data_IF_677148768389
#
_entry.id   IF_677148768389
#
_cell.length_a   1.000
_cell.length_b   1.000
_cell.length_c   1.000
_cell.angle_alpha   90.00
_cell.angle_beta   90.00
_cell.angle_gamma   90.00
#
_symmetry.space_group_name_H-M   'P 1'
#
loop_
_entity.id
_entity.type
_entity.pdbx_description
1 polymer ?
#
# COMPACT_ATOMS: atom_id res chain seq x y z
N UNK A 1 -11.03 -18.57 4.67
CA UNK A 1 -9.41 -18.65 5.23
C UNK A 1 -8.47 -17.45 4.64
N UNK A 2 -7.73 -16.93 5.38
CA UNK A 2 -6.51 -15.51 5.03
C UNK A 2 -5.30 -16.45 5.10
N UNK A 3 -4.45 -16.06 3.88
CA UNK A 3 -3.14 -16.73 3.69
C UNK A 3 -2.06 -15.29 3.44
N UNK A 4 -1.26 -14.78 4.52
CA UNK A 4 -0.51 -14.17 4.81
C UNK A 4 1.00 -14.58 3.98
N UNK A 5 1.65 -13.59 3.51
CA UNK A 5 3.71 -13.90 3.41
C UNK A 5 4.12 -12.63 3.65
N UNK A 6 4.58 -12.24 4.76
CA UNK A 6 5.56 -11.50 5.19
C UNK A 6 7.12 -11.68 4.42
N UNK A 7 7.43 -10.73 3.28
CA UNK A 7 8.69 -11.17 2.35
C UNK A 7 9.66 -10.31 2.58
N UNK A 8 10.70 -9.99 2.04
CA UNK A 8 12.09 -9.12 2.54
C UNK A 8 13.24 -9.54 1.57
N UNK A 9 14.02 -8.38 0.28
CA UNK A 9 14.84 -8.31 0.04
C UNK A 9 15.59 -7.47 0.30
N UNK A 10 17.54 -8.09 0.46
CA UNK A 10 18.09 -6.94 0.55
C UNK A 10 19.04 -6.52 -0.57
N UNK A 11 18.99 -7.34 -1.94
CA UNK A 11 19.73 -7.77 -2.82
C UNK A 11 19.22 -6.02 -3.63
N UNK A 12 20.65 -5.38 -4.48
CA UNK A 12 20.53 -4.18 -4.50
C UNK A 12 20.36 -3.88 -6.23
N UNK A 13 20.20 -4.56 -6.74
CA UNK A 13 19.50 -4.66 -8.32
C UNK A 13 17.99 -4.65 -7.90
N UNK A 14 17.39 -3.71 -8.71
CA UNK A 14 15.74 -3.11 -8.65
C UNK A 14 15.05 -4.62 -9.46
N UNK A 15 15.38 -5.07 -10.19
CA UNK A 15 14.78 -5.93 -11.31
C UNK A 15 15.35 -7.54 -10.59
N UNK A 16 16.10 -7.66 -9.89
CA UNK A 16 16.33 -8.95 -9.42
C UNK A 16 16.09 -8.75 -7.60
N UNK A 17 15.73 -7.61 -7.17
CA UNK A 17 15.02 -7.44 -6.03
C UNK A 17 13.56 -7.78 -6.33
N UNK A 18 13.23 -7.13 -7.37
CA UNK A 18 11.39 -7.32 -7.18
C UNK A 18 11.32 -8.71 -7.87
N UNK A 19 12.17 -9.69 -8.97
CA UNK A 19 12.03 -10.73 -8.95
C UNK A 19 12.13 -11.94 -7.57
N UNK A 20 12.88 -11.30 -6.84
CA UNK A 20 13.16 -11.99 -5.17
C UNK A 20 12.19 -12.03 -4.64
N UNK A 21 11.19 -10.88 -4.58
CA UNK A 21 10.37 -10.94 -3.37
C UNK A 21 9.03 -11.43 -3.99
N UNK A 22 9.04 -11.64 -5.57
CA UNK A 22 7.54 -12.51 -5.76
C UNK A 22 8.24 -13.67 -5.61
N UNK A 23 9.14 -14.16 -6.13
CA UNK A 23 9.18 -15.97 -5.70
C UNK A 23 9.06 -16.14 -3.96
N UNK A 24 9.13 -15.31 -3.33
CA UNK A 24 8.91 -15.00 -1.89
C UNK A 24 7.35 -15.54 -1.85
N UNK A 25 6.60 -15.02 -2.69
CA UNK A 25 5.52 -14.81 -2.20
C UNK A 25 4.89 -16.08 -2.90
N UNK A 26 5.23 -16.14 -4.17
CA UNK A 26 4.59 -17.36 -4.83
C UNK A 26 4.90 -18.54 -3.66
N UNK A 27 6.13 -19.09 -2.90
CA UNK A 27 6.67 -19.92 -2.36
C UNK A 27 5.54 -19.71 -1.42
N UNK A 28 5.07 -18.92 -0.41
CA UNK A 28 4.50 -18.96 0.50
C UNK A 28 3.33 -19.21 0.43
N UNK A 29 2.85 -18.58 -0.65
CA UNK A 29 1.34 -18.52 -0.99
C UNK A 29 0.52 -19.37 -1.72
N UNK A 30 1.62 -20.01 -2.66
CA UNK A 30 1.48 -20.99 -3.70
C UNK A 30 1.05 -20.30 -5.20
N UNK A 31 0.95 -21.19 -6.08
CA UNK A 31 0.58 -20.72 -7.18
C UNK A 31 -0.46 -19.35 -8.08
N UNK A 32 -1.06 -19.63 -6.73
CA UNK A 32 -2.62 -18.70 -7.00
C UNK A 32 -2.01 -16.87 -6.65
N UNK A 33 -2.45 -16.29 -7.49
CA UNK A 33 -2.53 -14.65 -7.27
C UNK A 33 -3.05 -14.20 -6.22
N UNK A 34 -2.08 -13.28 -5.43
CA UNK A 34 -2.62 -12.66 -4.14
C UNK A 34 -3.83 -11.77 -4.44
N UNK A 35 -4.41 -11.65 -3.66
CA UNK A 35 -5.71 -10.42 -3.81
C UNK A 35 -5.36 -9.20 -3.80
N UNK A 36 -4.06 -8.58 -2.50
CA UNK A 36 -3.81 -7.79 -2.69
C UNK A 36 -1.92 -8.26 -1.84
N UNK A 37 -1.01 -7.04 -2.55
CA UNK A 37 0.15 -7.15 -2.43
C UNK A 37 0.33 -5.36 -1.44
N UNK A 38 0.86 -5.47 -0.80
CA UNK A 38 1.89 -4.09 0.16
C UNK A 38 3.22 -3.84 -0.07
N UNK A 39 3.83 -3.30 -0.87
CA UNK A 39 4.86 -3.28 -1.04
C UNK A 39 5.50 -1.95 -0.31
N UNK A 40 6.85 -1.96 0.29
CA UNK A 40 7.47 -0.72 1.14
C UNK A 40 9.06 -0.90 0.53
N UNK A 41 9.56 0.08 -0.74
CA UNK A 41 11.01 -0.21 -0.58
C UNK A 41 12.00 1.50 -0.71
N UNK A 42 13.26 1.34 0.07
CA UNK A 42 14.30 1.90 -0.31
C UNK A 42 13.95 3.20 -1.48
N UNK A 43 14.17 4.26 -1.27
CA UNK A 43 14.30 5.12 -2.48
C UNK A 43 15.81 5.08 -3.31
N UNK A 44 16.84 4.03 -2.91
CA UNK A 44 17.65 3.69 -3.73
C UNK A 44 17.45 2.60 -4.88
N UNK A 45 16.00 2.06 -4.65
CA UNK A 45 15.75 1.64 -6.36
C UNK A 45 14.90 2.41 -7.34
N UNK A 46 15.11 1.70 -8.40
CA UNK A 46 14.45 2.65 -9.37
C UNK A 46 13.05 1.75 -8.92
N UNK A 47 11.81 2.41 -8.74
CA UNK A 47 10.83 1.91 -8.39
C UNK A 47 9.87 1.10 -9.40
N UNK A 48 9.89 1.76 -10.73
CA UNK A 48 9.36 1.20 -11.92
C UNK A 48 9.35 -0.43 -11.82
N UNK A 49 10.85 -0.38 -12.77
CA UNK A 49 12.08 -1.19 -12.65
C UNK A 49 11.31 -2.69 -11.52
N UNK A 50 11.39 -2.41 -10.03
CA UNK A 50 10.89 -3.37 -8.81
C UNK A 50 9.73 -3.63 -8.78
N UNK A 51 8.82 -2.71 -9.39
CA UNK A 51 7.37 -2.99 -9.11
C UNK A 51 6.79 -3.71 -10.30
N UNK A 52 7.49 -3.53 -11.51
CA UNK A 52 7.06 -4.65 -12.65
C UNK A 52 7.80 -6.07 -12.48
N UNK A 53 8.83 -6.14 -11.99
CA UNK A 53 9.57 -7.20 -11.65
C UNK A 53 8.73 -7.86 -10.57
N UNK A 54 8.28 -7.76 -9.37
CA UNK A 54 7.31 -8.20 -8.65
C UNK A 54 6.00 -8.73 -9.42
N UNK A 55 5.31 -7.49 -10.50
CA UNK A 55 4.02 -8.28 -10.96
C UNK A 55 4.41 -9.13 -11.95
N UNK A 56 5.24 -8.80 -12.81
CA UNK A 56 5.76 -10.30 -13.25
C UNK A 56 5.83 -11.62 -13.02
N UNK A 57 6.18 -11.34 -11.79
CA UNK A 57 6.43 -12.47 -10.33
C UNK A 57 5.55 -13.33 -9.85
N UNK A 58 4.75 -12.79 -9.37
CA UNK A 58 3.89 -13.21 -8.66
C UNK A 58 2.39 -12.44 -8.92
N UNK A 59 2.08 -11.83 -9.84
CA UNK A 59 1.12 -10.92 -10.49
C UNK A 59 -0.33 -10.83 -9.26
N UNK A 60 -0.12 -9.76 -8.85
CA UNK A 60 -1.27 -9.83 -7.76
C UNK A 60 -2.03 -8.96 -8.32
N UNK A 61 -3.40 -9.05 -7.87
CA UNK A 61 -4.53 -8.43 -8.47
C UNK A 61 -4.43 -6.83 -8.22
N UNK A 62 -4.24 -6.66 -6.91
CA UNK A 62 -3.83 -5.14 -6.67
C UNK A 62 -2.49 -5.33 -5.89
N UNK A 63 -1.48 -4.14 -6.46
CA UNK A 63 -0.22 -3.83 -5.90
C UNK A 63 -0.55 -2.50 -5.23
N UNK A 64 -0.39 -2.18 -3.83
CA UNK A 64 -0.58 -0.73 -3.26
C UNK A 64 1.13 -0.69 -2.93
N UNK A 65 1.66 0.83 -1.96
CA UNK A 65 2.63 0.75 -1.44
C UNK A 65 2.95 2.17 -1.32
N UNK A 66 4.24 2.26 -0.38
CA UNK A 66 5.01 3.82 -1.02
C UNK A 66 6.88 3.11 -1.11
N UNK A 67 7.47 4.53 -1.14
CA UNK A 67 8.74 4.36 -0.97
C UNK A 67 8.88 4.72 0.48
N UNK A 68 10.47 4.23 1.54
CA UNK A 68 10.74 4.27 2.76
C UNK A 68 11.54 4.75 3.24
N UNK A 69 11.86 4.61 4.55
CA UNK A 69 12.92 4.86 4.59
C UNK A 69 13.36 3.89 5.99
N UNK A 70 13.49 2.73 5.72
CA UNK A 70 13.96 1.05 6.44
C UNK A 70 12.89 0.36 6.83
N UNK A 71 12.71 -0.39 6.54
CA UNK A 71 12.26 -1.47 5.82
C UNK A 71 12.33 -2.58 6.83
N UNK A 72 11.33 -3.65 7.29
CA UNK A 72 11.28 -4.52 8.18
C UNK A 72 10.58 -5.52 7.94
N UNK A 73 10.35 -6.69 8.30
CA UNK A 73 9.34 -7.67 8.79
C UNK A 73 9.34 -8.32 9.96
N UNK A 74 8.57 -9.51 10.87
CA UNK A 74 8.59 -9.61 12.07
C UNK A 74 10.27 -10.71 12.08
N UNK A 75 11.00 -10.61 11.14
CA UNK A 75 12.59 -11.94 11.43
C UNK A 75 13.54 -10.86 10.91
N UNK A 76 13.36 -9.95 9.99
CA UNK A 76 14.22 -8.97 9.33
C UNK A 76 13.63 -7.38 9.38
N UNK A 77 15.04 -7.00 9.75
CA UNK A 77 15.49 -5.22 9.10
C UNK A 77 16.48 -4.62 8.20
N UNK A 78 16.48 -3.90 7.37
CA UNK A 78 17.31 -2.76 7.03
C UNK A 78 17.36 -1.67 6.31
N UNK A 79 18.02 -1.21 6.00
CA UNK A 79 18.14 0.23 5.25
C UNK A 79 18.88 -0.22 3.90
N UNK A 80 17.92 1.01 2.86
CA UNK A 80 18.14 0.06 1.68
C UNK A 80 17.91 -0.72 1.37
N UNK A 81 16.62 -1.34 1.18
CA UNK A 81 16.31 -2.89 1.39
C UNK A 81 14.37 -2.57 0.70
N UNK A 82 13.76 -3.84 0.04
CA UNK A 82 12.39 -3.92 0.23
C UNK A 82 12.03 -4.77 1.13
N UNK A 83 10.89 -4.55 1.59
CA UNK A 83 9.41 -5.45 1.86
C UNK A 83 8.44 -6.03 1.60
N UNK A 84 7.46 -6.69 1.39
CA UNK A 84 6.25 -6.72 0.83
C UNK A 84 5.19 -7.45 1.95
N UNK A 85 3.87 -7.12 2.10
CA UNK A 85 3.02 -8.01 2.94
C UNK A 85 1.62 -8.95 1.73
N UNK A 86 2.28 -9.45 1.40
CA UNK A 86 0.77 -10.26 0.24
C UNK A 86 -0.38 -10.74 1.42
N UNK A 87 -1.41 -10.98 0.53
CA UNK A 87 -2.63 -11.88 1.30
C UNK A 87 -3.62 -12.24 0.05
N UNK A 88 -4.32 -13.30 0.64
CA UNK A 88 -5.40 -13.95 -0.39
C UNK A 88 -6.21 -14.28 0.50
N UNK A 89 -7.35 -14.27 0.43
CA UNK A 89 -8.57 -14.38 1.13
C UNK A 89 -9.74 -14.53 0.81
N UNK A 90 -10.48 -15.13 1.51
CA UNK A 90 -12.10 -15.46 1.22
C UNK A 90 -13.24 -14.68 2.15
N UNK A 91 -12.64 -13.90 2.88
CA UNK A 91 -12.93 -13.26 3.83
C UNK A 91 -13.22 -11.84 3.89
N UNK A 92 -11.93 -11.41 2.91
CA UNK A 92 -11.59 -9.92 2.93
C UNK A 92 -11.57 -9.37 1.20
N UNK A 93 -12.69 -8.43 1.21
CA UNK A 93 -12.97 -7.81 -0.29
C UNK A 93 -11.87 -6.96 -0.49
N UNK A 94 -11.28 -6.75 -1.59
CA UNK A 94 -10.26 -5.64 -1.56
C UNK A 94 -10.53 -4.99 -2.85
N UNK A 95 -9.96 -3.61 -2.77
CA UNK A 95 -10.80 -2.48 -3.64
C UNK A 95 -8.82 -1.18 -3.35
N UNK A 96 -8.76 -0.83 -4.91
CA UNK A 96 -7.69 0.37 -4.42
C UNK A 96 -7.93 1.20 -5.07
N UNK A 97 -7.74 2.35 -4.78
CA UNK A 97 -7.93 3.65 -5.81
C UNK A 97 -6.51 4.50 -5.23
N UNK A 98 -6.21 5.76 -6.09
CA UNK A 98 -5.04 6.60 -6.25
C UNK A 98 -5.91 7.96 -6.79
N UNK A 99 -5.57 8.97 -5.96
CA UNK A 99 -5.92 10.27 -5.78
C UNK A 99 -4.54 11.28 -6.27
N UNK A 100 -4.36 11.96 -6.96
CA UNK A 100 -3.25 12.81 -7.99
C UNK A 100 -3.23 14.03 -7.45
N UNK A 101 -2.38 15.22 -7.47
CA UNK A 101 -2.05 16.39 -7.34
C UNK A 101 -2.79 16.73 -5.57
N UNK A 102 -2.42 16.14 -4.84
CA UNK A 102 -2.70 16.37 -3.30
C UNK A 102 -2.63 17.75 -3.05
N UNK A 103 -1.20 18.00 -3.00
CA UNK A 103 -0.52 19.45 -3.38
C UNK A 103 -1.46 20.22 -4.03
N UNK A 104 -2.33 20.07 -5.01
CA UNK A 104 -3.18 21.54 -5.81
C UNK A 104 -4.40 21.40 -5.02
N UNK A 105 -4.93 19.90 -4.44
CA UNK A 105 -6.41 20.18 -4.76
C UNK A 105 -6.51 18.76 -3.74
N UNK A 106 -6.29 18.99 -2.24
CA UNK A 106 -6.33 17.78 -1.86
C UNK A 106 -7.60 16.77 -1.38
N UNK A 107 -8.78 17.81 -1.42
CA UNK A 107 -10.14 17.13 -1.48
C UNK A 107 -10.31 16.22 -2.94
N UNK A 108 -10.14 17.14 -4.22
CA UNK A 108 -10.04 16.45 -5.16
C UNK A 108 -9.48 14.85 -5.01
N UNK A 109 -7.77 14.63 -4.71
CA UNK A 109 -7.29 13.27 -4.54
C UNK A 109 -7.89 12.43 -3.60
N UNK A 110 -9.07 13.25 -2.59
CA UNK A 110 -9.53 12.09 -1.44
C UNK A 110 -10.66 11.52 -2.17
N UNK A 111 -11.53 12.59 -3.06
CA UNK A 111 -12.76 11.83 -3.99
C UNK A 111 -12.17 11.08 -5.15
N UNK A 112 -11.49 11.05 -5.54
CA UNK A 112 -10.81 10.25 -6.76
C UNK A 112 -10.37 8.88 -6.04
N UNK A 113 -9.65 8.76 -5.00
CA UNK A 113 -9.48 7.95 -3.99
C UNK A 113 -10.88 7.02 -3.54
N UNK A 114 -11.92 7.45 -3.15
CA UNK A 114 -13.09 7.37 -2.89
C UNK A 114 -14.39 6.45 -3.87
N UNK A 115 -13.77 7.10 -4.95
CA UNK A 115 -14.46 6.69 -6.37
C UNK A 115 -14.42 5.39 -6.32
N UNK A 116 -12.91 5.14 -6.21
CA UNK A 116 -12.72 3.14 -6.21
C UNK A 116 -13.14 2.33 -5.02
N UNK A 117 -14.05 2.85 -4.09
CA UNK A 117 -14.24 2.08 -2.74
C UNK A 117 -15.65 1.45 -2.82
N UNK A 118 -15.77 0.47 -3.19
CA UNK A 118 -16.61 -0.80 -3.07
C UNK A 118 -17.83 -0.71 -2.01
N UNK A 119 -17.19 -0.75 -0.69
CA UNK A 119 -17.81 -0.55 0.42
C UNK A 119 -18.83 0.14 0.81
N UNK A 120 -18.91 1.46 0.41
CA UNK A 120 -20.19 2.43 0.12
C UNK A 120 -21.19 1.92 -0.67
N UNK A 121 -21.57 1.42 -1.41
CA UNK A 121 -22.50 0.73 -1.92
C UNK A 121 -22.70 -0.36 -1.35
N UNK A 122 -22.45 -1.33 -1.06
CA UNK A 122 -23.07 -3.01 -0.50
C UNK A 122 -23.04 -2.58 1.03
N UNK A 123 -23.91 -3.80 1.35
CA UNK A 123 -24.55 -3.94 2.76
C UNK A 123 -23.39 -5.32 3.48
N UNK A 124 -23.40 -5.87 2.68
CA UNK A 124 -22.64 -7.45 2.60
C UNK A 124 -21.34 -7.61 3.52
N UNK A 125 -20.85 -6.47 3.58
CA UNK A 125 -19.48 -6.15 4.80
C UNK A 125 -20.25 -5.16 5.76
N UNK A 126 -19.77 -5.59 6.80
CA UNK A 126 -20.16 -4.37 8.18
C UNK A 126 -18.97 -3.64 8.24
N UNK A 127 -17.76 -4.03 8.54
CA UNK A 127 -16.57 -3.86 8.75
C UNK A 127 -15.93 -3.00 7.23
N UNK A 128 -15.51 -1.59 7.44
CA UNK A 128 -14.99 -1.08 6.22
C UNK A 128 -13.46 -0.25 6.75
N UNK A 129 -12.54 -0.85 6.31
CA UNK A 129 -11.18 -0.30 6.56
C UNK A 129 -10.27 0.01 5.28
N UNK A 130 -9.30 0.76 5.67
CA UNK A 130 -8.77 1.48 4.48
C UNK A 130 -6.95 1.88 4.87
N UNK A 131 -6.09 1.17 4.23
CA UNK A 131 -4.78 1.63 4.57
C UNK A 131 -4.43 2.62 3.61
N UNK A 132 -3.51 3.88 3.99
CA UNK A 132 -3.89 4.86 3.35
C UNK A 132 -2.33 5.33 3.18
N UNK A 133 -1.41 5.77 2.04
CA UNK A 133 0.10 6.48 1.63
C UNK A 133 -0.47 7.21 1.20
N UNK A 134 0.25 8.16 1.50
CA UNK A 134 0.55 9.31 0.81
C UNK A 134 1.82 10.04 0.54
N UNK A 135 2.07 10.77 -0.47
CA UNK A 135 3.28 11.55 -0.52
C UNK A 135 3.65 12.46 0.67
N UNK A 136 4.59 12.21 1.68
CA UNK A 136 4.84 12.90 2.88
C UNK A 136 5.51 14.26 2.31
N UNK A 137 5.42 14.88 1.68
CA UNK A 137 6.36 16.04 1.31
C UNK A 137 5.48 16.81 0.43
N UNK A 138 4.26 16.45 -0.04
CA UNK A 138 3.07 17.07 -0.34
C UNK A 138 2.57 17.26 1.15
N UNK A 139 2.45 17.00 1.92
CA UNK A 139 2.01 17.56 2.82
C UNK A 139 0.37 17.27 3.06
N UNK A 140 -0.58 18.49 3.18
CA UNK A 140 -1.71 18.30 3.46
C UNK A 140 -2.36 16.68 4.09
N UNK A 141 -1.91 15.99 4.41
CA UNK A 141 -2.50 14.88 5.77
C UNK A 141 -3.02 14.78 6.55
N UNK A 142 -3.15 15.77 7.55
CA UNK A 142 -4.51 16.27 8.28
C UNK A 142 -5.83 16.29 7.43
N UNK A 143 -5.93 17.61 6.42
CA UNK A 143 -6.86 17.67 5.43
C UNK A 143 -7.27 16.32 4.38
N UNK A 144 -6.17 15.71 4.38
CA UNK A 144 -6.64 14.50 3.41
C UNK A 144 -7.64 13.51 4.71
N UNK A 145 -7.03 13.35 6.10
CA UNK A 145 -7.74 12.59 6.51
C UNK A 145 -9.27 13.04 6.54
N UNK A 146 -9.25 14.31 6.89
CA UNK A 146 -10.89 14.96 7.10
C UNK A 146 -11.75 14.96 5.74
N UNK A 147 -11.02 15.07 4.82
CA UNK A 147 -11.66 14.89 3.63
C UNK A 147 -12.25 13.38 3.36
N UNK A 148 -11.54 12.35 4.06
CA UNK A 148 -11.41 10.80 3.37
C UNK A 148 -12.48 10.73 4.49
N UNK A 149 -12.98 11.14 5.89
CA UNK A 149 -13.78 10.88 6.66
C UNK A 149 -14.87 11.35 6.33
N UNK A 150 -15.07 12.54 6.14
CA UNK A 150 -16.50 13.20 5.29
C UNK A 150 -16.68 12.37 4.44
N UNK A 151 -16.65 12.25 3.07
CA UNK A 151 -16.82 11.59 1.98
C UNK A 151 -16.93 10.29 1.83
N UNK A 152 -16.57 9.31 3.34
CA UNK A 152 -17.32 8.07 3.35
C UNK A 152 -18.32 8.18 4.43
N UNK A 153 -18.50 9.44 5.29
CA UNK A 153 -19.44 9.52 6.15
C UNK A 153 -19.43 8.61 7.47
N UNK A 154 -17.59 8.64 7.89
CA UNK A 154 -17.34 8.19 9.10
C UNK A 154 -17.71 6.63 9.35
N UNK A 155 -17.60 5.91 7.91
CA UNK A 155 -18.04 4.09 7.85
C UNK A 155 -16.86 3.90 7.79
N UNK A 156 -15.88 4.21 7.55
CA UNK A 156 -14.29 3.86 7.46
C UNK A 156 -13.54 4.18 8.68
N UNK A 157 -12.76 2.51 9.21
CA UNK A 157 -11.49 2.95 9.77
C UNK A 157 -10.61 3.30 8.94
N UNK A 158 -9.40 4.54 8.89
CA UNK A 158 -8.14 4.71 8.45
C UNK A 158 -7.54 4.46 9.21
N UNK A 159 -6.23 4.16 8.50
CA UNK A 159 -4.98 3.63 8.87
C UNK A 159 -3.75 3.57 7.92
N UNK A 160 -2.56 3.96 8.16
CA UNK A 160 -1.57 4.61 6.79
C UNK A 160 -0.73 5.69 7.49
N UNK A 161 -0.10 6.14 6.35
CA UNK A 161 1.29 7.47 6.79
C UNK A 161 1.55 7.71 5.68
N UNK A 162 2.69 8.28 5.87
CA UNK A 162 3.64 9.44 4.68
C UNK A 162 4.63 8.13 4.15
N UNK A 163 4.40 8.44 3.11
CA UNK A 163 6.25 7.93 2.36
C UNK A 163 7.35 8.64 2.77
N UNK A 164 8.35 7.44 2.59
CA UNK A 164 10.04 8.36 3.35
C UNK A 164 10.33 8.16 1.90
N UNK A 165 11.96 8.53 2.08
CA UNK A 165 12.69 8.43 0.76
C UNK A 165 14.30 8.67 1.46
N UNK A 166 14.30 7.72 2.55
CA UNK A 166 15.46 7.38 3.47
C UNK A 166 16.17 8.31 4.14
N UNK A 167 15.13 9.52 4.78
CA UNK A 167 15.13 10.51 5.62
C UNK A 167 16.45 11.51 4.25
N UNK A 168 16.40 11.66 3.03
CA UNK A 168 16.56 12.39 2.26
C UNK A 168 16.01 13.80 2.24
N UNK A 169 14.67 13.63 2.51
CA UNK A 169 13.50 14.92 2.53
C UNK A 169 13.79 15.65 1.00
N UNK A 170 14.13 14.34 0.05
CA UNK A 170 14.18 14.80 -1.82
C UNK A 170 12.68 14.55 -2.37
N UNK A 171 12.14 13.57 -2.15
CA UNK A 171 11.43 13.13 -3.44
C UNK A 171 10.60 11.62 -2.77
N UNK A 172 9.38 11.52 -2.46
CA UNK A 172 8.30 10.45 -1.86
C UNK A 172 7.31 10.32 -3.02
N UNK A 173 7.31 8.36 -2.68
CA UNK A 173 6.55 8.04 -3.55
C UNK A 173 5.18 6.89 -3.21
N UNK A 174 4.31 6.93 -3.85
CA UNK A 174 3.06 6.38 -3.64
C UNK A 174 2.96 5.18 -4.64
N UNK A 175 2.92 3.89 -4.33
CA UNK A 175 2.74 2.52 -5.07
C UNK A 175 1.57 2.57 -5.69
N UNK A 176 1.30 2.67 -7.08
CA UNK A 176 -0.13 2.42 -7.89
C UNK A 176 -0.02 0.91 -8.59
N UNK A 177 -0.13 -0.42 -8.83
CA UNK A 177 0.21 -1.92 -9.77
C UNK A 177 1.48 -1.23 -10.03
N UNK A 178 2.25 -1.01 -11.08
CA UNK A 178 3.52 -0.97 -11.39
C UNK A 178 4.17 0.80 -11.36
N UNK A 179 2.83 2.05 -11.19
CA UNK A 179 3.78 2.90 -11.30
C UNK A 179 3.71 3.24 -9.48
N UNK A 180 5.38 4.56 -9.62
CA UNK A 180 5.59 5.26 -8.53
C UNK A 180 5.35 6.58 -8.66
N UNK A 181 4.33 7.01 -8.65
CA UNK A 181 3.76 8.72 -8.16
C UNK A 181 3.65 9.52 -6.80
N UNK A 182 4.67 10.89 -7.31
CA UNK A 182 4.56 11.59 -6.55
C UNK A 182 3.66 12.31 -6.00
N UNK A 183 3.60 13.50 -5.64
CA UNK A 183 2.58 14.17 -4.85
C UNK A 183 0.89 13.53 -5.20
N UNK A 184 0.48 11.98 -4.22
CA UNK A 184 -0.26 11.43 -4.85
C UNK A 184 -0.60 11.01 -3.42
N UNK A 185 -1.41 10.45 -3.58
CA UNK A 185 -2.27 9.59 -2.25
C UNK A 185 -3.03 8.38 -2.52
N UNK A 186 -2.89 7.13 -2.14
CA UNK A 186 -3.12 5.76 -2.60
C UNK A 186 -3.31 4.90 -1.49
N UNK A 187 -4.98 4.37 -1.48
CA UNK A 187 -5.52 3.94 -0.42
C UNK A 187 -6.04 2.10 -1.30
N UNK A 188 -5.80 1.14 0.07
CA UNK A 188 -6.41 0.04 -0.14
C UNK A 188 -7.66 -0.56 0.82
N UNK A 189 -8.33 -0.26 0.03
CA UNK A 189 -10.14 -0.72 0.79
C UNK A 189 -10.01 -2.34 1.07
N UNK A 190 -10.26 -2.43 2.49
CA UNK A 190 -10.40 -3.67 3.20
C UNK A 190 -11.84 -3.85 3.73
N UNK A 191 -12.72 -4.84 2.95
CA UNK A 191 -14.09 -5.01 3.33
C UNK A 191 -14.34 -6.29 4.02
N UNK A 192 -14.49 -6.54 5.15
CA UNK A 192 -14.70 -7.48 6.31
C UNK A 192 -15.80 -8.07 7.01
N UNK A 193 -16.17 -9.12 7.17
CA UNK A 193 -17.44 -9.43 7.63
C UNK A 193 -17.17 -9.33 9.38
N UNK A 194 -15.75 -9.44 9.61
CA UNK A 194 -14.92 -9.84 11.01
C UNK A 194 -14.23 -8.09 11.15
N UNK A 195 -14.42 -7.32 12.08
CA UNK A 195 -13.03 -6.10 12.68
C UNK A 195 -12.03 -6.22 12.38
N UNK A 196 -11.60 -5.23 11.41
CA UNK A 196 -10.25 -5.35 11.67
C UNK A 196 -9.49 -4.49 12.89
N UNK A 197 -8.43 -4.72 13.78
CA UNK A 197 -8.03 -3.69 14.68
C UNK A 197 -7.00 -3.57 14.42
N UNK A 198 -7.51 -1.36 15.07
CA UNK A 198 -5.76 -0.74 14.41
C UNK A 198 -5.32 -0.20 15.70
N UNK A 199 -3.83 -0.86 15.96
CA UNK A 199 -3.22 -0.38 16.78
C UNK A 199 -2.19 1.10 16.56
N UNK A 200 -1.45 1.82 17.11
CA UNK A 200 -0.52 2.40 16.96
C UNK A 200 0.59 2.71 17.91
N UNK A 201 1.70 2.61 18.14
CA UNK A 201 2.81 2.71 18.83
C UNK A 201 3.94 3.25 18.30
N UNK A 202 4.50 4.23 19.60
CA UNK A 202 5.94 5.11 19.18
C UNK A 202 6.73 4.35 20.28
N UNK A 203 7.66 4.38 19.36
CA UNK A 203 9.10 4.32 20.12
C UNK A 203 9.67 4.97 21.02
#
# INVERSE_FOLDING_TARGET
>A
MTHTAAVYTDRTDSADAGRHLGEQVREALGADAPDALIVFASSRFDHAVLLAAIADTCHPRIMVGSSSAGEFTGQRRGEGTASALAFRSTAIQVSAGIGRGVTADSARAARDVVASFKGLETREFPHRSALIMTDALAGHADSLVEELTVLTSGKYQFAGGGAGDDARFAQTYVFYGTEAVSDAVVALELLSKEPLGIGVGHG
#
